data_IF_802871203477
#
_entry.id   IF_802871203477
#
_cell.length_a   1.000
_cell.length_b   1.000
_cell.length_c   1.000
_cell.angle_alpha   90.00
_cell.angle_beta   90.00
_cell.angle_gamma   90.00
#
_symmetry.space_group_name_H-M   'P 1'
#
loop_
_entity.id
_entity.type
_entity.pdbx_description
1 polymer ?
#
# COMPACT_ATOMS: atom_id res chain seq x y z
N UNK A 1 4.26 8.69 -36.36
CA UNK A 1 5.66 8.89 -35.90
C UNK A 1 5.76 7.75 -35.17
N UNK A 2 6.01 6.58 -35.68
CA UNK A 2 7.13 5.80 -35.22
C UNK A 2 7.78 6.01 -34.05
N UNK A 3 8.22 6.10 -32.92
CA UNK A 3 8.75 6.36 -31.96
C UNK A 3 9.41 4.60 -32.11
N UNK A 4 10.92 4.67 -32.52
CA UNK A 4 11.82 3.45 -32.33
C UNK A 4 12.28 3.67 -31.14
N UNK A 5 11.89 2.66 -30.05
CA UNK A 5 12.06 2.71 -28.33
C UNK A 5 13.31 3.13 -28.77
N UNK A 6 14.42 4.08 -28.43
CA UNK A 6 15.78 3.89 -27.55
C UNK A 6 15.24 3.98 -25.71
N UNK A 7 15.76 2.96 -25.11
CA UNK A 7 15.44 3.87 -23.48
C UNK A 7 16.16 4.27 -22.79
N UNK A 8 15.30 5.13 -22.60
CA UNK A 8 15.85 7.22 -21.86
C UNK A 8 16.01 6.64 -20.28
N UNK A 9 17.03 7.01 -20.41
CA UNK A 9 17.54 7.24 -18.33
C UNK A 9 17.67 8.94 -17.92
N UNK A 10 16.79 9.05 -16.85
CA UNK A 10 16.89 10.24 -16.24
C UNK A 10 17.92 10.40 -14.85
N UNK A 11 18.29 11.30 -14.58
CA UNK A 11 19.05 10.62 -12.97
C UNK A 11 18.67 12.13 -12.05
N UNK A 12 18.34 11.83 -10.66
CA UNK A 12 17.96 11.89 -10.04
C UNK A 12 18.85 12.65 -9.09
N UNK A 13 18.79 13.57 -7.88
CA UNK A 13 19.10 14.28 -7.19
C UNK A 13 19.49 12.85 -5.98
N UNK A 14 20.71 13.75 -5.59
CA UNK A 14 21.17 12.60 -4.23
C UNK A 14 21.05 13.35 -3.16
N UNK A 15 21.30 12.50 -1.63
CA UNK A 15 21.18 13.04 -0.51
C UNK A 15 20.98 12.14 0.77
N UNK A 16 20.98 13.26 2.20
CA UNK A 16 20.63 12.40 3.39
C UNK A 16 19.36 12.27 3.08
N UNK A 17 19.37 10.83 3.91
CA UNK A 17 18.21 10.45 4.74
C UNK A 17 17.67 10.63 6.12
N UNK A 18 17.10 11.69 6.53
CA UNK A 18 17.00 11.53 7.71
C UNK A 18 16.44 11.17 8.53
N UNK A 19 16.59 10.63 9.89
CA UNK A 19 16.15 10.19 10.60
C UNK A 19 14.52 10.91 11.20
N UNK A 20 13.68 10.00 12.04
CA UNK A 20 12.37 10.33 12.10
C UNK A 20 12.21 11.72 12.78
N UNK A 21 13.42 12.22 13.10
CA UNK A 21 13.36 13.53 14.10
C UNK A 21 13.22 14.60 12.97
N UNK A 22 12.80 16.09 13.12
CA UNK A 22 11.81 15.77 13.66
C UNK A 22 10.59 15.07 12.89
N UNK A 23 9.62 14.51 14.00
CA UNK A 23 8.31 13.63 13.61
C UNK A 23 7.78 13.45 11.94
N UNK A 24 7.82 12.73 11.05
CA UNK A 24 7.44 12.68 10.05
C UNK A 24 8.10 13.15 8.57
N UNK A 25 9.18 13.58 9.03
CA UNK A 25 9.97 14.32 8.13
C UNK A 25 10.10 13.44 6.56
N UNK A 26 9.71 13.96 5.76
CA UNK A 26 9.74 13.30 4.44
C UNK A 26 10.69 13.71 3.59
N UNK A 27 11.91 12.90 3.39
CA UNK A 27 13.08 13.66 2.18
C UNK A 27 12.95 13.24 0.95
N UNK A 28 12.69 14.44 0.15
CA UNK A 28 12.06 14.20 -1.51
C UNK A 28 13.41 14.65 -2.17
N UNK A 29 13.88 13.58 -2.96
CA UNK A 29 14.59 14.02 -4.01
C UNK A 29 14.09 13.90 -5.63
N UNK A 30 14.62 15.04 -6.60
CA UNK A 30 14.15 14.87 -7.89
C UNK A 30 14.41 14.27 -9.19
N UNK A 31 14.11 13.83 -9.93
CA UNK A 31 14.55 13.99 -11.34
C UNK A 31 13.66 14.96 -12.37
N UNK A 32 14.25 15.24 -13.36
CA UNK A 32 14.16 16.12 -14.06
C UNK A 32 13.76 15.43 -15.68
N UNK A 33 12.46 15.07 -15.69
CA UNK A 33 11.90 14.63 -16.73
C UNK A 33 11.72 15.44 -18.44
N UNK A 34 12.19 15.39 -19.34
CA UNK A 34 12.14 16.18 -20.60
C UNK A 34 12.08 15.52 -22.01
N UNK A 35 12.41 15.94 -22.87
CA UNK A 35 12.15 15.38 -24.41
C UNK A 35 11.54 14.27 -24.43
N UNK A 36 10.36 13.54 -23.48
CA UNK A 36 9.63 12.30 -24.18
C UNK A 36 8.40 12.54 -24.44
N UNK A 37 7.64 11.63 -25.45
CA UNK A 37 6.30 11.96 -25.69
C UNK A 37 5.46 12.20 -24.72
N UNK A 38 4.34 13.12 -25.33
CA UNK A 38 4.22 13.88 -23.87
C UNK A 38 2.61 13.02 -23.22
N UNK A 39 2.46 11.71 -23.90
CA UNK A 39 1.85 10.38 -23.13
C UNK A 39 2.44 9.48 -23.04
N UNK A 40 2.62 8.66 -22.12
CA UNK A 40 2.68 7.66 -21.77
C UNK A 40 2.15 6.32 -21.31
N UNK A 41 2.30 5.12 -21.57
CA UNK A 41 1.09 4.04 -21.62
C UNK A 41 1.77 2.51 -21.66
N UNK A 42 1.18 1.43 -22.39
CA UNK A 42 1.43 0.65 -22.60
C UNK A 42 2.83 0.13 -23.78
N UNK A 43 2.74 1.09 -24.91
CA UNK A 43 3.56 0.61 -25.58
C UNK A 43 4.68 1.32 -25.58
N UNK A 44 5.02 2.84 -24.50
CA UNK A 44 6.02 3.86 -24.35
C UNK A 44 5.73 4.33 -22.88
N UNK A 45 6.23 3.83 -21.90
CA UNK A 45 6.65 4.37 -20.54
C UNK A 45 7.37 4.03 -19.62
N UNK A 46 7.54 4.40 -18.28
CA UNK A 46 8.21 4.37 -17.17
C UNK A 46 8.24 2.57 -16.93
N UNK A 47 9.77 1.98 -17.43
CA UNK A 47 10.16 0.63 -16.87
C UNK A 47 10.56 0.41 -15.78
N UNK A 48 11.57 0.76 -14.99
CA UNK A 48 11.85 0.86 -13.83
C UNK A 48 12.45 2.05 -13.52
N UNK A 49 12.68 2.02 -11.60
CA UNK A 49 13.37 3.19 -10.94
C UNK A 49 14.72 2.43 -10.19
N UNK A 50 15.54 2.91 -10.19
CA UNK A 50 16.90 2.46 -9.95
C UNK A 50 17.28 3.43 -8.74
N UNK A 51 17.88 2.50 -7.70
CA UNK A 51 19.02 3.50 -6.86
C UNK A 51 19.56 2.73 -6.00
N UNK A 52 20.39 3.15 -5.19
CA UNK A 52 21.49 2.67 -3.90
C UNK A 52 20.77 3.71 -3.16
N UNK A 53 20.46 3.09 -1.91
CA UNK A 53 20.70 3.46 -0.69
C UNK A 53 21.33 2.70 0.55
N UNK A 54 22.31 3.69 1.14
CA UNK A 54 22.45 3.05 2.34
C UNK A 54 21.93 3.53 3.73
N UNK A 55 21.61 2.71 4.70
CA UNK A 55 20.96 2.83 5.80
C UNK A 55 20.97 1.63 6.46
N UNK A 56 21.12 2.00 7.97
CA UNK A 56 21.50 0.96 9.16
C UNK A 56 20.36 -0.53 9.18
N UNK A 57 19.31 -0.27 8.94
CA UNK A 57 18.29 -0.58 8.93
C UNK A 57 16.96 -0.09 7.66
N UNK A 58 16.37 -1.03 6.24
CA UNK A 58 15.78 -0.38 5.57
C UNK A 58 14.78 -0.76 5.39
N UNK A 59 14.21 -1.69 6.69
CA UNK A 59 13.11 -1.83 7.18
C UNK A 59 12.24 -0.59 8.04
N UNK A 60 12.87 0.27 8.26
CA UNK A 60 12.86 1.32 9.00
C UNK A 60 12.04 2.59 7.75
N UNK A 61 12.38 2.42 6.33
CA UNK A 61 12.27 3.49 5.38
C UNK A 61 10.88 2.99 5.10
N UNK A 62 9.84 4.06 4.30
CA UNK A 62 9.09 4.09 3.29
C UNK A 62 9.48 4.80 2.04
N UNK A 63 9.69 3.94 0.91
CA UNK A 63 10.03 4.73 -0.60
C UNK A 63 8.74 4.97 -1.27
N UNK A 64 8.53 5.48 -1.97
CA UNK A 64 7.11 6.52 -2.55
C UNK A 64 8.25 7.17 -4.31
N UNK A 65 7.51 7.19 -5.05
CA UNK A 65 7.83 7.87 -6.39
C UNK A 65 6.54 8.44 -6.75
N UNK A 66 6.56 9.49 -6.97
CA UNK A 66 5.51 10.53 -7.88
C UNK A 66 5.60 11.38 -9.00
N UNK A 67 4.44 11.08 -9.50
CA UNK A 67 5.23 11.25 -11.11
C UNK A 67 4.57 13.12 -11.28
N UNK A 68 4.68 13.56 -12.18
CA UNK A 68 4.40 14.78 -12.68
C UNK A 68 2.89 15.27 -12.16
N UNK A 69 2.12 14.11 -12.77
CA UNK A 69 0.66 14.56 -12.61
C UNK A 69 0.22 14.16 -11.26
N UNK A 70 1.28 13.88 -10.13
CA UNK A 70 0.78 13.44 -8.84
C UNK A 70 0.30 12.21 -8.41
N UNK A 71 -0.05 11.45 -9.69
CA UNK A 71 0.16 9.90 -9.19
C UNK A 71 1.28 9.45 -8.70
N UNK A 72 1.07 8.48 -7.40
CA UNK A 72 2.11 7.73 -6.58
C UNK A 72 1.66 6.38 -6.38
N UNK A 73 3.09 5.86 -6.17
CA UNK A 73 3.10 4.09 -5.97
C UNK A 73 4.21 4.31 -4.78
N UNK A 74 3.62 2.99 -4.17
CA UNK A 74 4.88 2.65 -3.06
C UNK A 74 5.97 1.62 -3.99
N UNK A 75 6.79 2.01 -3.53
CA UNK A 75 8.28 1.39 -4.37
C UNK A 75 8.33 0.23 -2.85
N UNK A 76 8.65 0.93 -2.17
CA UNK A 76 8.94 -0.23 -0.95
C UNK A 76 8.53 0.46 0.44
N UNK A 77 7.67 -0.30 1.32
CA UNK A 77 7.04 0.04 2.88
C UNK A 77 7.56 -1.27 3.93
N UNK A 78 8.46 -0.55 4.42
CA UNK A 78 9.62 -1.21 5.67
C UNK A 78 9.66 -3.01 5.32
N UNK A 79 10.21 -3.32 4.09
CA UNK A 79 10.87 -4.24 3.43
C UNK A 79 12.09 -4.52 3.83
N UNK A 80 12.82 -5.59 4.12
CA UNK A 80 14.01 -6.04 4.16
C UNK A 80 14.79 -6.93 5.28
N UNK A 81 13.62 -6.82 6.35
CA UNK A 81 13.77 -7.74 7.92
C UNK A 81 14.46 -6.67 8.40
N UNK A 82 14.46 -7.34 9.66
CA UNK A 82 15.30 -6.68 11.08
C UNK A 82 16.74 -6.40 11.14
N UNK A 83 17.95 -6.94 10.29
CA UNK A 83 18.88 -7.25 10.09
C UNK A 83 19.81 -6.58 8.66
N UNK A 84 18.28 -6.23 7.82
CA UNK A 84 18.97 -5.89 6.36
C UNK A 84 19.62 -4.08 5.74
N UNK A 85 20.48 -3.87 5.69
CA UNK A 85 21.26 -2.79 5.10
C UNK A 85 21.56 -2.16 3.56
N UNK A 86 20.73 -1.76 3.36
CA UNK A 86 20.87 -0.92 1.82
C UNK A 86 20.26 -1.49 0.98
N UNK A 87 20.06 -0.71 -0.04
CA UNK A 87 20.01 -1.15 -1.43
C UNK A 87 20.85 -0.75 -2.30
N UNK A 88 21.57 -2.17 -3.21
CA UNK A 88 22.43 -1.95 -4.04
C UNK A 88 22.71 -2.27 -5.07
N UNK A 89 22.66 -0.94 -5.78
CA UNK A 89 22.14 -1.34 -7.80
C UNK A 89 20.61 -1.73 -7.48
N UNK A 90 19.66 -1.37 -6.92
CA UNK A 90 18.29 -2.25 -6.84
C UNK A 90 17.93 -1.26 -7.75
N UNK A 91 17.22 -2.20 -8.75
CA UNK A 91 15.99 -1.58 -9.71
C UNK A 91 14.67 -2.11 -9.01
N UNK A 92 13.75 -1.11 -9.60
CA UNK A 92 12.30 -1.67 -8.77
C UNK A 92 11.62 -1.40 -10.62
N UNK A 93 10.79 -2.35 -10.74
CA UNK A 93 10.27 -2.58 -11.89
C UNK A 93 8.82 -4.08 -11.97
N UNK A 94 7.74 -3.64 -13.03
CA UNK A 94 6.42 -4.68 -12.53
C UNK A 94 7.21 -6.21 -12.65
N UNK A 95 8.00 -6.19 -13.25
CA UNK A 95 8.02 -7.97 -13.94
C UNK A 95 9.63 -8.45 -13.25
N UNK A 96 10.14 -7.52 -12.25
CA UNK A 96 11.41 -7.74 -11.40
C UNK A 96 11.79 -9.27 -10.98
N UNK A 97 13.07 -9.74 -11.84
CA UNK A 97 13.41 -11.25 -11.58
C UNK A 97 13.93 -11.83 -10.59
N UNK A 98 14.09 -10.73 -9.61
CA UNK A 98 14.20 -11.11 -8.16
C UNK A 98 12.90 -11.48 -7.52
N UNK A 99 11.72 -11.50 -8.29
CA UNK A 99 10.35 -11.76 -7.41
C UNK A 99 10.55 -10.55 -6.83
N UNK A 100 8.98 -10.21 -5.35
CA UNK A 100 8.84 -9.93 -4.86
C UNK A 100 9.69 -8.69 -3.66
N UNK A 101 9.63 -7.43 -3.73
CA UNK A 101 10.40 -7.19 -3.23
C UNK A 101 10.33 -7.09 -1.33
N UNK A 102 8.98 -7.80 -1.07
CA UNK A 102 8.25 -7.54 0.36
C UNK A 102 8.72 -8.99 1.00
N UNK A 103 8.69 -10.19 -0.36
CA UNK A 103 9.42 -11.79 -0.08
C UNK A 103 10.79 -11.45 0.05
N UNK A 104 11.71 -10.66 -0.17
CA UNK A 104 13.14 -10.70 -0.07
C UNK A 104 13.84 -10.11 1.70
N UNK A 105 15.26 -10.18 1.27
CA UNK A 105 15.56 -9.87 2.55
C UNK A 105 16.84 -9.18 2.34
N UNK A 106 16.85 -8.00 2.74
CA UNK A 106 18.10 -7.15 2.97
C UNK A 106 19.29 -7.34 2.53
N UNK A 107 20.40 -6.94 2.73
CA UNK A 107 20.55 -6.17 1.16
C UNK A 107 19.74 -6.74 -0.05
N UNK A 108 19.08 -5.46 -0.84
CA UNK A 108 18.81 -5.78 -1.61
C UNK A 108 19.47 -5.41 -2.93
N UNK A 109 19.94 -6.29 -3.63
CA UNK A 109 20.39 -6.25 -5.01
C UNK A 109 19.54 -6.65 -6.38
N UNK A 110 19.45 -5.87 -7.18
CA UNK A 110 18.94 -6.73 -8.55
C UNK A 110 17.18 -6.08 -8.68
N UNK A 111 16.98 -6.59 -9.77
CA UNK A 111 15.38 -6.09 -9.84
C UNK A 111 14.37 -7.22 -9.72
N UNK A 112 13.48 -5.73 -8.93
CA UNK A 112 12.35 -6.86 -7.84
C UNK A 112 11.06 -6.24 -8.19
N UNK A 113 10.22 -6.71 -7.97
CA UNK A 113 8.44 -6.09 -8.13
C UNK A 113 8.33 -5.51 -6.68
N UNK A 114 8.02 -3.88 -7.06
CA UNK A 114 7.66 -2.65 -5.79
C UNK A 114 6.48 -3.32 -5.43
N UNK A 115 6.36 -2.86 -3.98
CA UNK A 115 4.80 -3.30 -3.05
C UNK A 115 3.88 -2.39 -3.74
N UNK A 116 3.86 -1.25 -4.61
CA UNK A 116 2.76 -0.71 -5.64
C UNK A 116 2.76 -1.29 -6.89
N UNK A 117 1.76 -0.92 -7.49
CA UNK A 117 1.74 -1.43 -9.47
C UNK A 117 2.42 0.17 -9.88
N UNK A 118 3.27 -0.92 -10.79
CA UNK A 118 4.32 0.24 -11.76
C UNK A 118 3.52 1.10 -12.63
N UNK A 119 2.43 -0.11 -13.01
CA UNK A 119 1.76 -0.05 -14.45
C UNK A 119 0.72 1.58 -13.83
N UNK A 120 0.55 1.66 -12.89
CA UNK A 120 -0.15 2.64 -12.71
C UNK A 120 0.19 4.26 -12.95
N UNK A 121 1.72 4.47 -12.85
CA UNK A 121 2.36 5.09 -13.63
C UNK A 121 2.18 5.50 -15.02
N UNK A 122 1.88 4.60 -15.94
CA UNK A 122 1.76 4.59 -17.10
C UNK A 122 0.37 4.67 -17.86
N UNK A 123 -0.51 5.51 -17.09
CA UNK A 123 -1.46 5.87 -17.22
C UNK A 123 -2.17 7.18 -18.21
N UNK A 124 -1.48 7.03 -19.44
CA UNK A 124 -1.70 8.14 -20.18
C UNK A 124 -1.25 9.41 -19.82
N UNK A 125 -0.44 9.94 -18.56
CA UNK A 125 -0.11 11.20 -18.57
C UNK A 125 1.16 11.99 -19.29
N UNK A 126 1.32 13.13 -19.00
CA UNK A 126 3.00 13.52 -19.71
C UNK A 126 3.68 13.46 -18.54
N UNK A 127 4.77 12.72 -18.95
CA UNK A 127 5.62 12.25 -18.45
C UNK A 127 6.66 13.35 -18.04
N UNK A 128 7.39 14.26 -18.96
CA UNK A 128 7.82 15.63 -18.95
C UNK A 128 7.40 16.35 -17.61
N UNK A 129 8.27 16.72 -16.91
CA UNK A 129 8.62 17.39 -15.32
C UNK A 129 8.98 17.24 -14.34
N UNK A 130 9.04 16.93 -13.14
CA UNK A 130 9.89 17.03 -12.10
C UNK A 130 8.99 15.73 -11.46
N UNK A 131 9.65 14.68 -11.33
CA UNK A 131 9.15 13.78 -10.62
C UNK A 131 9.97 13.44 -9.21
N UNK A 132 9.46 12.72 -8.22
CA UNK A 132 9.86 12.84 -7.16
C UNK A 132 10.30 11.37 -6.38
N UNK A 133 11.44 10.86 -5.73
CA UNK A 133 11.09 9.93 -5.03
C UNK A 133 11.29 10.87 -3.52
N UNK A 134 10.12 9.80 -2.57
CA UNK A 134 10.10 10.29 -1.23
C UNK A 134 10.90 9.16 -0.63
N UNK A 135 11.17 9.71 0.30
CA UNK A 135 12.01 8.77 1.46
C UNK A 135 11.70 9.14 2.96
N UNK A 136 11.11 8.52 3.65
CA UNK A 136 10.74 8.51 5.07
C UNK A 136 11.07 7.35 5.93
N UNK A 137 12.07 7.88 6.92
CA UNK A 137 12.49 7.06 8.13
C UNK A 137 11.09 6.67 9.25
N UNK A 138 11.02 5.72 9.04
CA UNK A 138 9.39 6.02 10.17
C UNK A 138 9.94 5.10 11.96
N UNK A 139 11.24 5.19 12.09
CA UNK A 139 11.39 4.39 13.00
C UNK A 139 13.22 6.09 13.83
N UNK A 140 12.98 6.00 15.00
CA UNK A 140 14.32 6.81 15.25
C UNK A 140 15.58 5.72 15.78
N UNK A 141 16.43 6.35 15.47
CA UNK A 141 17.88 6.20 15.66
C UNK A 141 18.76 5.92 14.85
N UNK A 142 18.40 5.51 13.39
CA UNK A 142 19.19 5.55 12.38
C UNK A 142 19.07 6.73 11.58
N UNK A 143 20.13 7.13 10.58
CA UNK A 143 19.99 7.52 8.97
C UNK A 143 20.66 7.14 8.07
N UNK A 144 20.08 7.56 7.08
CA UNK A 144 20.74 6.94 5.74
C UNK A 144 21.13 7.93 4.39
N UNK A 145 21.76 7.54 3.19
CA UNK A 145 21.97 8.13 2.11
C UNK A 145 21.36 7.66 0.84
N UNK A 146 20.75 8.50 0.06
CA UNK A 146 20.64 7.71 -1.02
C UNK A 146 21.89 8.32 -2.28
N UNK A 147 22.43 7.37 -2.60
CA UNK A 147 23.66 7.42 -3.09
C UNK A 147 23.41 7.59 -4.91
N UNK A 148 22.51 7.04 -5.47
CA UNK A 148 22.52 7.27 -6.38
C UNK A 148 20.40 6.70 -6.94
N UNK A 149 19.90 7.68 -7.87
CA UNK A 149 18.91 7.90 -8.32
C UNK A 149 17.99 7.81 -10.20
N UNK A 150 17.90 7.11 -10.71
CA UNK A 150 17.61 7.01 -11.76
C UNK A 150 16.46 6.65 -12.44
N UNK A 151 15.17 7.01 -13.51
CA UNK A 151 14.29 6.58 -13.82
C UNK A 151 14.43 6.00 -15.62
N UNK A 152 13.86 5.50 -15.80
CA UNK A 152 14.10 4.46 -17.42
C UNK A 152 12.54 4.81 -17.49
N UNK A 153 12.56 4.61 -19.03
CA UNK A 153 11.64 5.11 -20.03
C UNK A 153 12.18 4.06 -21.19
N UNK A 154 11.11 3.05 -21.32
CA UNK A 154 11.13 2.71 -22.24
C UNK A 154 10.18 1.60 -23.44
N UNK A 155 10.05 1.75 -24.52
CA UNK A 155 9.16 0.34 -25.15
C UNK A 155 8.85 -0.83 -24.33
N UNK A 156 7.35 -1.20 -24.59
CA UNK A 156 6.88 -2.11 -23.81
C UNK A 156 7.88 -2.34 -22.16
N UNK A 157 7.15 -1.10 -21.66
CA UNK A 157 7.44 -0.87 -20.34
C UNK A 157 7.62 -1.83 -19.31
N UNK A 158 6.04 -2.01 -19.39
CA UNK A 158 5.13 -3.17 -18.80
C UNK A 158 5.30 -4.73 -18.88
N UNK A 159 6.10 -5.84 -18.82
CA UNK A 159 5.86 -7.15 -19.05
C UNK A 159 4.56 -7.75 -18.72
N UNK A 160 3.98 -7.46 -18.48
CA UNK A 160 2.43 -8.00 -17.72
C UNK A 160 1.60 -7.86 -18.60
N UNK A 161 1.26 -9.40 -19.78
CA UNK A 161 0.64 -9.35 -20.77
C UNK A 161 -1.02 -8.30 -20.95
N UNK A 162 -0.78 -7.47 -21.28
CA UNK A 162 -1.62 -6.39 -21.87
C UNK A 162 -3.09 -6.10 -21.14
N UNK A 163 -2.36 -5.50 -19.52
CA UNK A 163 -3.44 -4.72 -18.89
C UNK A 163 -3.08 -3.37 -19.07
N UNK A 164 -3.58 -2.46 -19.19
CA UNK A 164 -3.45 -0.91 -19.23
C UNK A 164 -3.88 -0.77 -17.78
N UNK A 165 -2.87 -0.16 -17.44
CA UNK A 165 -3.53 0.79 -16.07
C UNK A 165 -4.65 0.72 -15.57
N UNK A 166 -5.52 0.33 -14.63
CA UNK A 166 -7.07 1.00 -14.43
C UNK A 166 -6.57 2.62 -14.22
N UNK A 167 -7.20 3.72 -14.65
CA UNK A 167 -7.29 4.79 -14.19
C UNK A 167 -8.62 5.08 -14.09
N UNK A 168 -9.65 5.67 -13.02
CA UNK A 168 -10.74 6.18 -12.98
C UNK A 168 -10.91 8.16 -13.79
N UNK A 169 -9.64 8.19 -13.48
CA UNK A 169 -9.43 9.94 -14.18
C UNK A 169 -9.34 9.62 -15.65
N UNK A 170 -8.68 8.95 -15.97
CA UNK A 170 -8.65 9.11 -17.55
C UNK A 170 -10.02 8.26 -18.55
N UNK A 171 -10.82 7.74 -17.98
CA UNK A 171 -12.28 6.59 -18.42
C UNK A 171 -11.53 5.88 -18.81
N UNK A 172 -10.69 5.30 -19.19
CA UNK A 172 -10.47 4.04 -19.79
C UNK A 172 -10.48 2.58 -18.47
N UNK A 173 -11.01 1.83 -19.01
CA UNK A 173 -11.90 0.55 -18.22
C UNK A 173 -9.93 -0.14 -18.30
N UNK A 174 -10.89 -0.60 -17.08
CA UNK A 174 -9.41 -1.32 -17.12
C UNK A 174 -9.40 -2.75 -17.75
N UNK A 175 -8.68 -3.31 -18.27
CA UNK A 175 -8.96 -4.91 -18.57
C UNK A 175 -8.72 -5.85 -17.75
N UNK A 176 -10.14 -6.80 -17.93
CA UNK A 176 -10.19 -8.02 -17.00
C UNK A 176 -8.79 -8.48 -17.02
N UNK A 177 -8.52 -9.15 -15.75
CA UNK A 177 -7.14 -10.07 -15.77
C UNK A 177 -7.76 -11.76 -16.78
N UNK A 178 -8.76 -11.98 -17.07
CA UNK A 178 -8.89 -13.30 -17.96
C UNK A 178 -9.23 -13.04 -19.38
N UNK A 179 -8.98 -11.35 -19.58
CA UNK A 179 -8.90 -11.17 -21.28
C UNK A 179 -10.32 -11.00 -21.76
N UNK A 180 -11.09 -11.47 -21.08
CA UNK A 180 -12.78 -10.97 -21.10
C UNK A 180 -13.14 -9.36 -21.48
N UNK A 181 -14.57 -9.10 -21.82
CA UNK A 181 -14.53 -7.73 -21.53
C UNK A 181 -15.05 -7.48 -20.16
N UNK A 182 -15.97 -8.06 -19.81
CA UNK A 182 -16.81 -8.10 -18.76
C UNK A 182 -16.21 -8.84 -17.32
N UNK A 183 -15.98 -8.56 -15.92
CA UNK A 183 -15.10 -8.88 -14.89
C UNK A 183 -15.51 -8.01 -13.83
N UNK A 184 -15.75 -8.44 -12.76
CA UNK A 184 -15.45 -8.00 -11.23
C UNK A 184 -13.81 -7.31 -11.40
N UNK A 185 -13.70 -6.18 -10.90
CA UNK A 185 -12.94 -6.02 -10.15
C UNK A 185 -12.09 -6.26 -8.97
N UNK A 186 -11.68 -6.97 -8.74
CA UNK A 186 -11.68 -7.54 -6.73
C UNK A 186 -10.70 -6.71 -5.97
N UNK A 187 -10.76 -6.54 -5.09
CA UNK A 187 -9.30 -6.39 -4.34
C UNK A 187 -8.80 -7.25 -3.97
N UNK A 188 -7.57 -7.70 -3.76
CA UNK A 188 -6.62 -8.95 -3.17
C UNK A 188 -5.69 -8.18 -2.21
N UNK A 189 -6.03 -8.87 -0.91
CA UNK A 189 -5.14 -7.94 0.38
C UNK A 189 -4.58 -9.43 0.68
N UNK A 190 -3.07 -9.39 0.68
CA UNK A 190 -2.11 -9.83 1.12
C UNK A 190 -1.36 -9.42 2.45
N UNK A 191 -1.04 -9.76 3.50
CA UNK A 191 -0.09 -9.22 4.49
C UNK A 191 1.27 -9.58 4.18
N UNK A 192 1.75 -8.31 4.19
CA UNK A 192 3.20 -8.05 4.12
C UNK A 192 3.94 -9.05 4.87
N UNK A 193 4.88 -10.31 4.44
CA UNK A 193 5.11 -11.14 5.61
C UNK A 193 6.61 -10.71 6.15
N UNK A 194 7.35 -9.66 5.28
CA UNK A 194 8.54 -9.33 6.11
C UNK A 194 8.73 -8.09 7.21
N UNK A 195 7.55 -7.25 6.90
CA UNK A 195 7.15 -6.42 7.48
C UNK A 195 6.62 -6.83 9.00
N UNK A 196 5.78 -7.84 8.70
CA UNK A 196 5.00 -8.70 9.98
C UNK A 196 5.84 -8.95 11.01
N UNK A 197 7.25 -10.11 10.20
CA UNK A 197 7.99 -10.48 10.73
C UNK A 197 8.45 -10.03 11.48
N UNK A 198 8.99 -8.55 11.23
CA UNK A 198 10.13 -7.70 12.12
C UNK A 198 8.99 -6.81 13.06
N UNK A 199 7.67 -7.17 13.06
CA UNK A 199 6.97 -6.53 14.43
C UNK A 199 6.52 -7.76 15.08
N UNK A 200 6.90 -9.03 15.42
CA UNK A 200 6.51 -9.87 16.15
C UNK A 200 7.13 -9.44 17.31
N UNK A 201 7.21 -9.58 18.39
CA UNK A 201 6.91 -8.99 19.54
C UNK A 201 6.51 -9.92 20.93
N UNK A 202 7.30 -11.02 21.45
CA UNK A 202 7.25 -11.65 22.83
C UNK A 202 7.51 -10.70 23.89
N UNK A 203 6.69 -10.69 24.65
CA UNK A 203 7.15 -9.59 26.49
C UNK A 203 7.29 -11.17 27.59
N UNK A 204 8.10 -11.40 27.99
CA UNK A 204 8.00 -11.92 29.28
C UNK A 204 7.13 -12.26 30.22
N UNK A 205 6.55 -12.73 31.46
CA UNK A 205 5.78 -12.61 32.09
C UNK A 205 6.19 -11.45 33.38
N UNK A 206 7.33 -11.46 33.42
CA UNK A 206 7.81 -10.19 34.79
C UNK A 206 7.97 -9.06 33.44
N UNK A 207 7.72 -8.72 32.49
CA UNK A 207 7.54 -7.30 31.82
C UNK A 207 6.67 -6.23 32.45
N UNK A 208 7.35 -5.23 33.03
CA UNK A 208 6.68 -4.23 33.47
C UNK A 208 5.79 -3.28 33.12
N UNK A 209 4.98 -3.30 31.53
CA UNK A 209 4.12 -2.48 30.98
C UNK A 209 3.27 -3.63 30.01
N UNK A 210 4.03 -4.46 29.24
CA UNK A 210 2.82 -5.82 28.68
C UNK A 210 3.32 -7.13 28.98
N UNK A 211 2.90 -7.42 30.62
CA UNK A 211 3.60 -8.76 30.82
C UNK A 211 2.56 -10.23 30.35
N UNK A 212 3.63 -10.58 29.40
CA UNK A 212 3.19 -12.03 29.47
C UNK A 212 2.07 -12.16 27.82
N UNK A 213 3.05 -10.89 27.08
CA UNK A 213 1.70 -10.50 25.67
C UNK A 213 2.56 -10.83 24.47
N UNK A 214 2.10 -11.15 23.54
CA UNK A 214 2.51 -11.38 22.24
C UNK A 214 2.01 -10.09 21.27
N UNK A 215 2.86 -9.21 21.44
CA UNK A 215 2.61 -7.83 20.53
C UNK A 215 2.99 -8.61 18.85
N UNK A 216 2.42 -7.84 17.60
CA UNK A 216 2.42 -7.93 16.35
C UNK A 216 1.52 -6.78 15.42
N UNK A 217 2.47 -5.99 15.00
CA UNK A 217 1.39 -5.20 13.70
C UNK A 217 2.08 -6.00 11.91
N UNK A 218 0.82 -5.45 11.55
CA UNK A 218 1.08 -5.87 9.94
C UNK A 218 0.71 -5.17 9.40
N UNK A 219 1.13 -4.95 7.96
CA UNK A 219 0.87 -4.39 6.89
C UNK A 219 0.38 -5.26 6.02
N UNK A 220 -1.20 -4.30 5.63
CA UNK A 220 -1.60 -5.15 4.79
C UNK A 220 -1.94 -4.72 3.24
N UNK A 221 -1.22 -4.96 1.89
CA UNK A 221 -1.19 -4.40 0.79
C UNK A 221 -2.32 -4.94 0.28
N UNK A 222 -3.24 -4.14 -0.85
CA UNK A 222 -4.16 -4.50 -2.26
C UNK A 222 -3.29 -4.76 -3.33
N UNK A 223 -3.53 -6.17 -3.73
CA UNK A 223 -2.37 -6.09 -5.18
C UNK A 223 -3.71 -6.70 -5.90
N UNK A 224 -5.15 -6.72 -5.70
CA UNK A 224 -6.05 -6.85 -6.57
C UNK A 224 -6.36 -5.99 -7.79
N UNK A 225 -7.35 -6.33 -8.62
CA UNK A 225 -7.19 -5.28 -9.80
C UNK A 225 -8.48 -4.52 -9.60
N UNK A 226 -9.15 -3.95 -8.19
CA UNK A 226 -9.68 -3.14 -7.40
C UNK A 226 -9.51 -2.77 -6.00
N UNK A 227 -9.85 -1.35 -5.96
CA UNK A 227 -9.78 -0.76 -4.69
C UNK A 227 -10.28 -1.68 -3.54
N UNK A 228 -9.66 -1.45 -2.24
CA UNK A 228 -10.14 -1.45 -1.33
C UNK A 228 -11.44 -0.12 -0.85
N UNK A 229 -12.64 0.11 -1.02
CA UNK A 229 -13.54 1.55 -1.02
C UNK A 229 -14.34 1.25 0.12
N UNK A 230 -14.59 1.05 1.11
CA UNK A 230 -15.62 1.51 2.06
C UNK A 230 -16.57 2.72 2.28
N UNK A 231 -17.58 2.70 2.80
CA UNK A 231 -18.51 3.87 3.10
C UNK A 231 -19.65 3.47 4.20
N UNK A 232 -19.18 4.29 4.86
CA UNK A 232 -20.33 4.43 6.28
C UNK A 232 -21.83 4.67 5.72
N UNK A 233 -22.86 3.92 5.95
CA UNK A 233 -24.43 4.26 5.77
C UNK A 233 -24.64 4.88 6.69
N UNK A 234 -26.24 5.77 6.63
CA UNK A 234 -26.89 6.43 7.55
C UNK A 234 -27.84 5.11 8.22
N UNK A 235 -27.09 4.38 8.77
CA UNK A 235 -28.48 3.01 8.97
C UNK A 235 -27.29 2.89 10.37
N UNK A 236 -27.88 2.58 11.29
CA UNK A 236 -27.06 2.32 13.01
C UNK A 236 -27.97 1.49 13.53
N UNK A 237 -27.14 0.48 14.24
CA UNK A 237 -27.40 -1.00 14.96
C UNK A 237 -26.81 -1.40 16.56
N UNK A 238 -27.69 -1.53 17.33
CA UNK A 238 -27.35 -2.30 18.20
C UNK A 238 -27.45 -4.09 18.03
N UNK A 239 -26.31 -4.71 18.03
CA UNK A 239 -26.04 -5.79 17.81
C UNK A 239 -27.23 -6.19 16.33
N UNK A 240 -28.10 -6.68 16.12
CA UNK A 240 -28.57 -6.84 15.09
C UNK A 240 -30.19 -5.92 14.77
N UNK A 241 -30.40 -4.92 15.35
CA UNK A 241 -31.75 -4.13 16.01
C UNK A 241 -30.86 -3.02 15.43
N UNK A 242 -32.18 -2.52 14.19
CA UNK A 242 -31.46 -1.21 13.61
C UNK A 242 -32.66 0.17 14.84
N UNK A 243 -31.30 1.02 14.86
CA UNK A 243 -31.94 1.74 15.92
C UNK A 243 -31.91 3.61 15.17
N UNK A 244 -32.01 4.35 15.65
CA UNK A 244 -32.14 5.87 14.89
C UNK A 244 -30.95 6.44 14.57
N UNK A 245 -29.63 6.68 15.95
CA UNK A 245 -28.90 7.50 15.29
C UNK A 245 -27.73 7.16 15.70
N UNK A 246 -26.36 7.47 15.79
CA UNK A 246 -24.68 7.52 16.34
C UNK A 246 -25.30 7.64 17.98
N UNK A 247 -26.15 8.56 18.25
CA UNK A 247 -26.20 8.87 19.31
C UNK A 247 -26.56 7.98 20.34
N UNK A 248 -27.83 6.64 19.87
CA UNK A 248 -28.00 5.75 20.77
C UNK A 248 -27.44 4.63 21.16
N UNK A 249 -27.92 4.59 22.66
CA UNK A 249 -26.55 3.63 23.76
C UNK A 249 -27.58 2.13 23.76
N UNK A 250 -26.93 1.45 23.01
CA UNK A 250 -27.25 -0.17 23.20
C UNK A 250 -27.63 -1.00 24.89
N UNK A 251 -27.97 -2.01 24.90
CA UNK A 251 -28.71 -2.55 25.76
C UNK A 251 -26.84 -2.82 26.80
N UNK A 252 -25.69 -2.79 26.04
CA UNK A 252 -24.54 -3.15 26.76
C UNK A 252 -24.12 -2.16 26.80
N UNK A 253 -24.57 -0.86 26.66
CA UNK A 253 -23.99 0.23 27.12
C UNK A 253 -22.53 0.55 26.14
N UNK A 254 -22.48 0.29 25.07
CA UNK A 254 -21.86 0.84 23.61
C UNK A 254 -23.03 1.25 23.00
N UNK A 255 -22.09 2.70 21.71
CA UNK A 255 -22.56 3.16 20.84
C UNK A 255 -23.20 2.79 20.22
N UNK A 256 -24.33 3.09 19.40
CA UNK A 256 -24.67 2.29 17.97
C UNK A 256 -23.47 2.31 16.98
N UNK A 257 -23.38 1.25 16.36
CA UNK A 257 -22.72 1.11 15.21
C UNK A 257 -23.47 1.30 13.65
N UNK A 258 -22.38 1.91 12.84
CA UNK A 258 -23.02 2.44 11.35
C UNK A 258 -22.41 1.28 10.29
N UNK A 259 -23.81 0.58 9.48
CA UNK A 259 -23.89 0.04 8.60
C UNK A 259 -22.05 0.78 7.76
N UNK A 260 -21.51 -0.33 7.21
CA UNK A 260 -20.26 -0.42 6.32
C UNK A 260 -20.54 -1.10 4.92
N UNK A 261 -20.37 -0.63 3.92
CA UNK A 261 -20.53 -1.14 2.57
C UNK A 261 -19.15 -1.38 2.06
N UNK A 262 -18.79 -1.84 1.74
CA UNK A 262 -17.59 -2.08 0.06
C UNK A 262 -18.48 -1.78 -1.00
N UNK A 263 -17.46 -1.18 -1.88
CA UNK A 263 -17.17 -0.64 -2.97
C UNK A 263 -16.67 -1.63 -4.02
N UNK A 264 -17.31 -2.11 -5.16
CA UNK A 264 -17.17 -2.94 -6.19
C UNK A 264 -17.23 -2.72 -6.86
N UNK A 265 -16.47 -2.78 -8.03
CA UNK A 265 -16.71 -2.03 -9.53
C UNK A 265 -16.35 -3.28 -10.54
N UNK A 266 -17.16 -3.13 -11.30
CA UNK A 266 -17.06 -4.00 -12.51
C UNK A 266 -17.11 -3.10 -13.87
N UNK A 267 -16.07 -4.09 -14.57
CA UNK A 267 -15.91 -3.42 -15.95
C UNK A 267 -17.35 -4.41 -16.28
N UNK A 268 -17.57 -3.70 -17.89
CA UNK A 268 -18.96 -4.03 -18.35
C UNK A 268 -18.57 -3.45 -19.64
N UNK A 269 -17.92 -4.09 -21.11
CA UNK A 269 -17.49 -3.88 -22.04
C UNK A 269 -16.75 -2.29 -21.52
N UNK A 270 -16.83 -0.98 -22.44
CA UNK A 270 -15.96 -0.05 -21.92
C UNK A 270 -16.70 0.84 -21.13
N UNK A 271 -17.56 0.36 -20.06
CA UNK A 271 -17.94 1.13 -19.06
C UNK A 271 -17.29 0.54 -17.24
N UNK A 272 -17.00 1.66 -16.38
CA UNK A 272 -16.62 1.18 -15.78
C UNK A 272 -18.11 1.59 -14.23
N UNK A 273 -18.82 0.14 -13.91
CA UNK A 273 -19.45 0.02 -12.82
C UNK A 273 -19.38 0.19 -11.73
N UNK A 274 -20.07 -0.16 -10.55
CA UNK A 274 -19.96 -0.25 -9.36
C UNK A 274 -21.50 -0.93 -8.77
N UNK A 275 -21.02 -1.43 -7.60
CA UNK A 275 -21.95 -1.74 -6.48
C UNK A 275 -21.74 -2.03 -4.92
N UNK A 276 -22.46 -1.33 -3.76
CA UNK A 276 -22.25 -1.28 -2.71
C UNK A 276 -22.86 -2.92 -2.05
N UNK A 277 -21.81 -3.52 -1.30
CA UNK A 277 -22.17 -4.92 -0.86
C UNK A 277 -22.16 -4.57 0.48
N UNK A 278 -22.67 -5.24 1.75
CA UNK A 278 -22.54 -5.33 2.76
C UNK A 278 -20.98 -5.64 3.49
N UNK A 279 -20.67 -5.06 4.10
CA UNK A 279 -19.12 -4.91 4.66
C UNK A 279 -19.48 -4.38 6.20
N UNK A 280 -20.51 -5.49 6.96
CA UNK A 280 -20.48 -4.99 8.10
C UNK A 280 -21.05 -3.55 8.80
N UNK A 281 -20.39 -3.20 10.28
CA UNK A 281 -20.08 -2.28 10.89
C UNK A 281 -18.91 -1.23 11.16
N UNK A 282 -19.09 -0.01 11.85
CA UNK A 282 -17.96 0.76 12.21
C UNK A 282 -18.32 1.16 13.45
N UNK A 283 -17.41 1.79 14.32
CA UNK A 283 -17.81 2.58 15.33
C UNK A 283 -17.08 3.82 15.44
N UNK A 284 -17.55 4.76 16.15
CA UNK A 284 -16.02 6.12 16.26
C UNK A 284 -15.96 5.79 17.97
N UNK A 285 -14.17 5.65 17.91
CA UNK A 285 -13.85 5.57 18.91
C UNK A 285 -13.41 7.10 19.76
N UNK A 286 -13.63 7.29 20.80
CA UNK A 286 -13.35 9.07 21.40
C UNK A 286 -12.23 8.79 22.63
N UNK A 287 -11.78 7.90 22.38
CA UNK A 287 -10.33 7.59 23.35
C UNK A 287 -9.24 8.40 22.99
N UNK A 288 -8.43 9.06 23.84
CA UNK A 288 -7.29 9.78 23.45
C UNK A 288 -6.59 9.09 22.93
N UNK A 289 -6.27 10.08 21.56
CA UNK A 289 -5.27 9.05 20.74
C UNK A 289 -6.22 8.30 19.78
N UNK A 290 -7.20 8.02 19.54
CA UNK A 290 -8.37 7.19 19.07
C UNK A 290 -9.48 7.90 18.12
N UNK A 291 -9.92 8.93 18.14
CA UNK A 291 -10.54 10.05 17.60
C UNK A 291 -10.75 10.26 16.14
N UNK A 292 -11.68 8.58 15.48
CA UNK A 292 -11.41 7.92 14.68
C UNK A 292 -12.55 6.62 14.38
N UNK A 293 -12.92 6.40 13.03
CA UNK A 293 -14.03 5.15 13.16
C UNK A 293 -12.83 4.35 12.71
N UNK A 294 -13.39 2.73 13.71
CA UNK A 294 -12.84 1.55 13.97
C UNK A 294 -13.67 0.48 13.18
N UNK A 295 -13.33 0.11 12.17
CA UNK A 295 -14.13 -1.06 11.59
C UNK A 295 -14.25 -2.29 12.05
N UNK A 296 -15.63 -3.50 12.34
CA UNK A 296 -15.43 -4.26 13.10
C UNK A 296 -15.02 -5.55 11.53
N UNK A 297 -14.68 -6.36 12.93
CA UNK A 297 -15.03 -7.75 11.59
C UNK A 297 -13.97 -7.82 10.12
N UNK A 298 -12.86 -6.50 10.18
CA UNK A 298 -11.75 -6.74 9.09
C UNK A 298 -10.59 -7.67 9.18
N UNK A 299 -10.16 -8.12 10.10
CA UNK A 299 -9.41 -8.82 10.25
C UNK A 299 -9.16 -10.26 11.65
N UNK A 300 -8.81 -11.45 11.11
CA UNK A 300 -8.90 -12.33 12.58
C UNK A 300 -6.98 -13.08 12.51
N UNK A 301 -6.97 -12.88 13.44
CA UNK A 301 -5.73 -13.52 13.65
C UNK A 301 -5.80 -15.21 14.81
N UNK A 302 -5.37 -15.92 14.48
CA UNK A 302 -5.65 -17.34 14.89
C UNK A 302 -3.97 -17.37 15.56
N UNK A 303 -3.65 -17.58 16.51
CA UNK A 303 -2.65 -18.75 16.87
C UNK A 303 -2.49 -19.81 16.73
N UNK A 304 -1.80 -20.41 15.89
CA UNK A 304 -1.92 -21.80 15.69
C UNK A 304 -0.49 -22.67 16.82
N UNK A 305 -0.23 -23.39 17.24
CA UNK A 305 0.49 -24.59 17.60
C UNK A 305 0.79 -25.44 16.99
N UNK A 306 2.36 -25.04 15.93
CA UNK A 306 3.12 -26.21 15.56
C UNK A 306 3.41 -27.83 15.88
N UNK A 307 2.76 -28.59 15.69
CA UNK A 307 3.12 -30.30 16.09
C UNK A 307 3.74 -31.06 14.87
N UNK A 308 5.01 -30.76 14.69
CA UNK A 308 5.44 -31.10 13.28
C UNK A 308 5.16 -30.76 12.39
N UNK A 309 5.01 -31.13 11.36
CA UNK A 309 4.19 -30.56 9.85
C UNK A 309 2.49 -30.46 9.95
N UNK A 310 2.07 -30.07 11.03
CA UNK A 310 0.55 -29.95 10.99
C UNK A 310 0.42 -28.60 12.25
N UNK A 311 -0.58 -27.96 11.50
CA UNK A 311 -0.76 -26.77 12.49
C UNK A 311 -2.41 -27.40 13.56
N UNK A 312 -2.12 -26.99 14.74
CA UNK A 312 -3.10 -27.08 15.94
C UNK A 312 -3.32 -26.03 16.57
N UNK A 313 -4.89 -25.46 15.91
CA UNK A 313 -5.60 -24.18 16.58
C UNK A 313 -5.15 -24.44 18.30
N UNK A 314 -4.88 -23.18 19.03
CA UNK A 314 -4.83 -23.03 20.35
C UNK A 314 -6.06 -22.28 20.29
N UNK A 315 -7.28 -22.88 20.49
CA UNK A 315 -8.76 -22.35 20.67
C UNK A 315 -8.90 -21.54 22.46
N UNK A 316 -7.82 -22.09 23.37
CA UNK A 316 -8.58 -21.70 24.55
C UNK A 316 -7.44 -20.42 25.12
N UNK A 317 -6.13 -20.56 24.76
CA UNK A 317 -4.94 -19.56 24.92
C UNK A 317 -5.05 -18.00 24.26
N UNK A 318 -5.47 -17.77 23.41
CA UNK A 318 -5.51 -16.87 22.66
C UNK A 318 -6.76 -15.96 22.31
N UNK A 319 -7.19 -15.29 23.36
CA UNK A 319 -8.61 -14.66 23.60
C UNK A 319 -7.38 -13.15 22.78
N UNK A 320 -6.72 -13.27 22.22
CA UNK A 320 -7.01 -12.21 21.18
C UNK A 320 -7.72 -11.10 21.54
N UNK A 321 -7.71 -9.95 22.57
CA UNK A 321 -9.02 -9.33 22.20
C UNK A 321 -8.87 -8.78 20.76
N UNK A 322 -9.73 -8.54 19.91
CA UNK A 322 -9.89 -8.16 18.99
C UNK A 322 -9.64 -6.47 19.05
N UNK A 323 -8.19 -5.82 18.46
CA UNK A 323 -8.19 -4.29 18.37
C UNK A 323 -9.02 -4.01 16.82
N UNK A 324 -10.06 -3.38 17.22
CA UNK A 324 -10.70 -2.54 15.71
C UNK A 324 -9.56 -1.82 14.96
N UNK A 325 -9.85 -2.38 13.99
CA UNK A 325 -8.78 -1.62 13.10
C UNK A 325 -9.02 -0.52 12.42
N UNK A 326 -8.75 0.77 12.45
CA UNK A 326 -8.74 1.76 11.92
C UNK A 326 -8.42 1.72 10.22
N UNK A 327 -9.30 1.35 9.09
CA UNK A 327 -8.57 1.30 7.95
C UNK A 327 -8.03 2.58 7.38
N UNK A 328 -6.70 2.61 7.38
CA UNK A 328 -5.46 3.62 7.40
C UNK A 328 -5.01 3.39 6.05
N UNK A 329 -5.24 4.48 5.20
CA UNK A 329 -4.26 4.10 4.20
C UNK A 329 -3.21 4.70 4.68
N UNK A 330 -2.17 4.16 4.65
CA UNK A 330 -0.74 4.99 5.10
C UNK A 330 -0.57 5.22 4.01
N UNK A 331 -0.68 4.89 2.72
CA UNK A 331 0.51 5.27 1.50
C UNK A 331 -0.76 6.84 1.38
N UNK A 332 -0.32 7.33 0.28
CA UNK A 332 -0.73 8.94 0.08
C UNK A 332 -0.86 8.08 -1.31
N UNK A 333 -2.27 7.30 -1.68
CA UNK A 333 -2.90 7.27 -2.52
C UNK A 333 -3.03 8.63 -3.73
N UNK A 334 -3.00 8.96 -4.64
CA UNK A 334 -2.45 10.65 -5.12
C UNK A 334 -4.11 10.12 -5.86
N UNK A 335 -5.02 11.31 -6.50
CA UNK A 335 -6.27 11.20 -6.91
C UNK A 335 -6.03 10.89 -8.03
N UNK A 336 -4.74 11.23 -9.13
CA UNK A 336 -4.23 10.47 -9.80
C UNK A 336 -4.04 9.03 -10.11
N UNK A 337 -3.60 8.19 -9.23
CA UNK A 337 -3.41 7.12 -9.38
C UNK A 337 -5.16 6.23 -9.79
N UNK A 338 -5.68 6.67 -9.89
CA UNK A 338 -7.12 6.03 -10.84
C UNK A 338 -7.91 5.42 -9.91
N UNK A 339 -7.51 4.56 -9.33
CA UNK A 339 -8.14 3.77 -8.57
C UNK A 339 -8.43 4.06 -6.63
N UNK A 340 -7.57 5.33 -5.98
CA UNK A 340 -7.89 5.92 -5.19
C UNK A 340 -8.06 7.27 -4.93
N UNK A 341 -9.87 7.26 -4.67
CA UNK A 341 -9.92 8.50 -4.79
C UNK A 341 -9.82 9.12 -3.00
N UNK A 342 -9.09 10.32 -3.19
CA UNK A 342 -8.82 10.71 -1.79
C UNK A 342 -9.75 12.28 -2.35
N UNK A 343 -11.01 11.98 -1.68
CA UNK A 343 -11.78 13.38 -1.69
C UNK A 343 -11.14 14.03 -0.50
N UNK A 344 -10.00 14.57 -0.23
CA UNK A 344 -9.47 15.66 0.41
C UNK A 344 -9.69 15.21 2.11
N UNK A 345 -9.64 14.14 2.27
CA UNK A 345 -9.84 13.40 3.85
C UNK A 345 -9.15 12.46 4.15
N UNK A 346 -7.76 13.34 4.65
CA UNK A 346 -6.97 12.73 5.66
C UNK A 346 -7.96 11.85 6.80
N UNK A 347 -7.93 10.53 6.25
CA UNK A 347 -7.91 9.38 7.38
C UNK A 347 -6.71 8.91 8.37
N UNK A 348 -6.56 9.90 9.11
CA UNK A 348 -5.72 9.22 10.16
C UNK A 348 -6.10 9.66 11.55
#
# INVERSE_FOLDING_TARGET
MTVTGKSQVFYGTTGSISDVQPIHKVDSFKIEVSGLPNRIGTDYGIAKVCFDIVHPKVSDLKIELISPDGTGIWLSNRNGGDEGSGYYSTCLRAGGHSGFLHEAQAPFTGEYIPDGRMEFLNNGQNPNGTWHLLIQDLMQGNSGKLGALSIVFESDPVPFPGKEPCTLSNGKPCKCPDGKEDCELLPDLVILPAYTAGQIKEYPWNDPVYPGQLRFAVSIANIGDGPVETFGKNQWYCGNETVADSSYICADGTHARQRVVQRIYSKRGDELVYEDRDAGTNYFEDLPGHHHYHNDDWVEFRLLKLQGKRKKLIAKVAMGRKISFCLFDSGICHESSGLCKIDGINYG
#
